data_IF_659244876246
#
_entry.id   IF_659244876246
#
_cell.length_a   1.000
_cell.length_b   1.000
_cell.length_c   1.000
_cell.angle_alpha   90.00
_cell.angle_beta   90.00
_cell.angle_gamma   90.00
#
_symmetry.space_group_name_H-M   'P 1'
#
loop_
_entity.id
_entity.type
_entity.pdbx_description
1 polymer ?
#
# COMPACT_ATOMS: atom_id res chain seq x y z
N UNK A 1 -1.83 4.88 -5.76
CA UNK A 1 -1.40 3.97 -4.26
C UNK A 1 -0.63 3.02 -4.77
N UNK A 2 0.30 3.19 -3.87
CA UNK A 2 1.29 2.23 -4.54
C UNK A 2 1.76 1.19 -3.24
N UNK A 3 2.33 -0.27 -3.53
CA UNK A 3 2.41 -0.97 -2.32
C UNK A 3 1.53 -1.23 -1.18
N UNK A 4 1.90 -0.98 -0.03
CA UNK A 4 0.83 -0.97 1.17
C UNK A 4 0.67 0.28 0.89
N UNK A 5 0.84 1.46 0.46
CA UNK A 5 -0.22 2.51 0.87
C UNK A 5 -1.54 2.23 -0.15
N UNK A 6 -1.60 1.17 -1.00
CA UNK A 6 -3.01 0.54 -1.55
C UNK A 6 -3.93 0.61 -0.39
N UNK A 7 -3.40 0.14 0.95
CA UNK A 7 -3.93 -0.18 1.93
C UNK A 7 -4.59 1.20 2.58
N UNK A 8 -3.11 1.83 2.50
CA UNK A 8 -3.36 3.11 3.27
C UNK A 8 -4.57 3.82 2.45
N UNK A 9 -4.37 4.20 1.30
CA UNK A 9 -4.87 5.11 0.55
C UNK A 9 -6.91 4.80 0.45
N UNK A 10 -6.70 3.18 0.47
CA UNK A 10 -8.56 2.49 0.55
C UNK A 10 -8.95 2.91 1.80
N UNK A 11 -8.21 3.08 2.93
CA UNK A 11 -8.49 2.97 4.44
C UNK A 11 -9.21 4.87 4.21
N UNK A 12 -7.96 5.59 3.74
CA UNK A 12 -7.87 7.40 3.80
C UNK A 12 -9.52 7.87 3.25
N UNK A 13 -10.44 6.71 2.48
CA UNK A 13 -11.29 7.87 1.60
C UNK A 13 -12.56 7.25 2.01
N UNK A 14 -13.43 7.42 3.35
CA UNK A 14 -15.08 7.04 2.96
C UNK A 14 -15.55 7.98 2.13
N UNK A 15 -16.84 7.20 2.03
CA UNK A 15 -18.17 7.54 0.64
C UNK A 15 -18.77 8.75 0.42
N UNK A 16 -18.45 9.23 1.36
CA UNK A 16 -18.70 10.87 1.75
C UNK A 16 -17.96 12.14 0.93
N UNK A 17 -16.41 11.24 0.65
CA UNK A 17 -15.60 12.29 0.10
C UNK A 17 -15.45 11.73 -1.70
N UNK A 18 -16.54 11.18 -1.96
CA UNK A 18 -16.92 11.09 -3.26
C UNK A 18 -16.77 12.12 -4.31
N UNK A 19 -16.65 12.35 -5.23
CA UNK A 19 -16.70 13.73 -6.29
C UNK A 19 -18.54 14.44 -6.34
N UNK A 20 -19.21 12.98 -6.24
CA UNK A 20 -20.65 12.99 -6.51
C UNK A 20 -21.18 14.20 -4.89
N UNK A 21 -20.62 13.07 -3.76
CA UNK A 21 -21.31 13.47 -2.46
C UNK A 21 -20.85 14.39 -2.40
N UNK A 22 -19.70 15.25 -2.36
CA UNK A 22 -19.45 16.35 -2.38
C UNK A 22 -19.95 17.28 -2.50
N UNK A 23 -20.40 16.83 -4.13
CA UNK A 23 -21.19 18.32 -4.85
C UNK A 23 -22.48 18.37 -4.42
N UNK A 24 -22.63 17.29 -4.26
CA UNK A 24 -24.35 16.70 -3.63
C UNK A 24 -24.93 18.43 -2.44
N UNK A 25 -23.70 17.95 -1.52
CA UNK A 25 -23.14 19.18 -0.73
C UNK A 25 -22.92 20.59 -0.54
N UNK A 26 -23.02 20.97 -2.18
CA UNK A 26 -22.73 22.01 -2.18
C UNK A 26 -20.75 22.49 -2.16
N UNK A 27 -19.94 21.21 -2.15
CA UNK A 27 -18.63 21.81 -1.97
C UNK A 27 -17.99 21.25 -3.74
N UNK A 28 -17.01 21.58 -3.69
CA UNK A 28 -16.30 21.41 -4.39
C UNK A 28 -15.02 20.71 -4.20
N UNK A 29 -15.01 19.43 -5.69
CA UNK A 29 -13.93 18.86 -5.61
C UNK A 29 -14.35 17.17 -5.07
N UNK A 30 -13.38 16.01 -4.90
CA UNK A 30 -13.33 15.52 -4.11
C UNK A 30 -12.91 14.32 -4.66
N UNK A 31 -12.97 12.83 -4.76
CA UNK A 31 -12.28 11.79 -5.55
C UNK A 31 -13.00 11.49 -6.03
N UNK A 32 -12.62 11.16 -7.65
CA UNK A 32 -13.08 10.98 -8.88
C UNK A 32 -12.98 9.06 -9.28
N UNK A 33 -11.87 8.55 -9.14
CA UNK A 33 -10.81 7.33 -9.15
C UNK A 33 -9.69 6.96 -8.85
N UNK A 34 -9.80 5.85 -7.93
CA UNK A 34 -8.56 4.89 -7.51
C UNK A 34 -7.69 4.64 -8.49
N UNK A 35 -6.41 4.63 -8.25
CA UNK A 35 -5.47 4.40 -8.91
C UNK A 35 -4.69 3.57 -8.13
N UNK A 36 -4.49 2.54 -8.38
CA UNK A 36 -3.55 1.83 -7.66
C UNK A 36 -2.65 1.14 -8.96
N UNK A 37 -0.96 0.90 -8.47
CA UNK A 37 -0.08 0.00 -8.99
C UNK A 37 0.95 -0.53 -8.23
N UNK A 38 1.16 -1.43 -8.54
CA UNK A 38 1.96 -2.30 -7.74
C UNK A 38 1.64 -2.47 -6.19
N UNK A 39 0.29 -2.06 -5.48
CA UNK A 39 -0.61 -1.75 -4.44
C UNK A 39 -1.22 -3.40 -3.69
N UNK A 40 -0.91 -3.22 -2.36
CA UNK A 40 -1.61 -4.23 -1.92
C UNK A 40 -3.21 -3.81 -1.40
N UNK A 41 -4.09 -4.79 -1.93
CA UNK A 41 -5.14 -4.43 -1.88
C UNK A 41 -6.02 -5.63 -0.69
N UNK A 42 -6.55 -5.15 0.37
CA UNK A 42 -7.60 -6.20 0.92
C UNK A 42 -9.02 -5.98 1.36
N UNK A 43 -9.55 -7.28 1.30
CA UNK A 43 -11.08 -6.91 2.26
C UNK A 43 -11.43 -6.24 3.76
N UNK A 44 -12.30 -5.74 4.16
CA UNK A 44 -12.51 -5.42 4.88
C UNK A 44 -12.34 -6.83 6.01
N UNK A 45 -11.37 -6.58 7.10
CA UNK A 45 -11.20 -7.63 8.05
C UNK A 45 -9.56 -8.32 7.98
N UNK A 46 -9.62 -8.49 6.90
CA UNK A 46 -8.16 -8.92 6.60
C UNK A 46 -7.04 -7.82 6.50
N UNK A 47 -5.90 -8.37 7.18
CA UNK A 47 -4.41 -7.60 7.37
C UNK A 47 -3.27 -8.28 6.55
N UNK A 48 -1.98 -7.76 6.16
CA UNK A 48 -0.90 -8.55 5.48
C UNK A 48 -0.49 -10.03 5.82
N UNK A 49 -0.32 -9.97 6.91
CA UNK A 49 -0.01 -11.43 7.74
C UNK A 49 -1.02 -12.08 8.00
N UNK A 50 -2.63 -11.73 7.82
CA UNK A 50 -3.34 -12.44 8.17
C UNK A 50 -3.93 -12.93 6.56
N UNK A 51 -3.66 -12.87 5.60
CA UNK A 51 -3.91 -12.87 4.16
C UNK A 51 -2.68 -13.74 3.81
N UNK A 52 -1.37 -13.19 3.36
CA UNK A 52 -0.25 -13.66 3.17
C UNK A 52 0.27 -14.40 4.42
N UNK A 53 0.29 -14.10 5.33
CA UNK A 53 1.29 -15.07 6.18
C UNK A 53 2.74 -14.09 6.34
N UNK A 54 3.56 -14.70 7.49
CA UNK A 54 4.69 -13.89 7.71
C UNK A 54 5.90 -14.06 7.18
N UNK A 55 6.27 -12.88 6.08
CA UNK A 55 7.74 -13.36 5.20
C UNK A 55 9.05 -13.46 5.77
N UNK A 56 9.73 -14.72 5.10
CA UNK A 56 10.87 -15.42 5.63
C UNK A 56 11.74 -13.50 5.27
N UNK A 57 12.09 -13.03 4.35
CA UNK A 57 12.28 -11.69 4.07
C UNK A 57 12.08 -10.44 4.90
N UNK A 58 11.50 -10.64 6.23
CA UNK A 58 11.01 -9.59 7.25
C UNK A 58 12.03 -9.93 7.77
N UNK A 59 12.71 -8.67 8.55
CA UNK A 59 13.67 -8.65 9.85
C UNK A 59 12.89 -7.55 10.70
N UNK A 60 12.02 -8.44 11.53
CA UNK A 60 11.17 -7.36 12.39
C UNK A 60 12.48 -7.47 13.73
N UNK A 61 12.45 -6.13 14.08
CA UNK A 61 13.47 -5.51 14.86
C UNK A 61 12.73 -5.51 16.74
N UNK A 62 13.61 -5.73 17.62
CA UNK A 62 12.71 -5.41 19.09
C UNK A 62 11.99 -4.19 19.12
N UNK A 63 12.07 -2.93 18.39
CA UNK A 63 11.58 -1.98 19.13
C UNK A 63 9.91 -1.68 17.94
N UNK A 64 9.74 -3.10 17.29
CA UNK A 64 8.48 -3.08 16.68
C UNK A 64 8.56 -2.55 14.89
N UNK A 65 9.75 -2.24 14.61
CA UNK A 65 9.99 -2.34 13.38
C UNK A 65 10.38 -3.20 12.39
N UNK A 66 9.81 -3.32 10.88
CA UNK A 66 10.34 -4.03 10.11
C UNK A 66 11.13 -3.42 9.61
N UNK A 67 12.13 -4.37 8.58
CA UNK A 67 12.59 -4.14 7.50
C UNK A 67 12.45 -4.83 6.41
N UNK A 68 12.16 -5.17 5.20
CA UNK A 68 12.85 -5.91 3.77
C UNK A 68 14.27 -6.48 3.92
N UNK A 69 14.83 -7.59 4.24
CA UNK A 69 15.83 -7.83 3.82
C UNK A 69 16.10 -7.95 2.17
N UNK A 70 17.09 -7.31 1.84
CA UNK A 70 17.57 -7.69 0.30
C UNK A 70 16.69 -6.87 -0.91
N UNK A 71 16.71 -5.91 -0.10
CA UNK A 71 15.67 -5.01 -0.96
C UNK A 71 16.10 -5.02 -2.21
N UNK A 72 17.64 -4.74 -2.52
CA UNK A 72 18.11 -4.51 -3.87
C UNK A 72 17.63 -5.26 -4.60
N UNK A 73 17.51 -7.05 -4.45
CA UNK A 73 17.18 -7.77 -5.27
C UNK A 73 15.57 -8.12 -5.32
N UNK A 74 15.22 -7.52 -4.45
CA UNK A 74 13.38 -7.68 -4.38
C UNK A 74 12.62 -6.63 -4.98
N UNK A 75 12.86 -5.33 -4.72
CA UNK A 75 12.38 -4.14 -5.15
C UNK A 75 12.90 -3.62 -5.95
N UNK A 76 13.96 -3.49 -5.92
CA UNK A 76 14.83 -3.09 -7.55
C UNK A 76 15.71 -3.64 -8.02
N UNK A 77 14.96 -4.57 -8.22
CA UNK A 77 15.42 -5.92 -9.44
C UNK A 77 16.20 -5.62 -10.65
N UNK A 78 15.32 -4.28 -11.54
CA UNK A 78 15.42 -4.39 -12.44
C UNK A 78 16.34 -3.20 -12.80
N UNK A 79 16.94 -2.37 -11.40
CA UNK A 79 17.98 -1.72 -11.22
C UNK A 79 19.46 -2.00 -11.79
N UNK A 80 20.62 -0.85 -12.57
CA UNK A 80 21.24 -1.19 -12.09
C UNK A 80 22.37 -1.61 -10.98
N UNK A 81 22.99 -2.16 -10.46
CA UNK A 81 23.21 -2.62 -9.00
C UNK A 81 24.31 -1.59 -8.53
N UNK A 82 24.78 -0.70 -8.53
CA UNK A 82 24.74 0.53 -8.12
C UNK A 82 23.37 1.50 -7.37
N UNK A 83 22.61 1.57 -8.69
CA UNK A 83 21.15 2.07 -8.15
C UNK A 83 20.18 1.34 -7.41
N UNK A 84 20.31 0.23 -7.59
CA UNK A 84 19.47 -0.38 -6.53
C UNK A 84 20.22 -0.98 -5.03
N UNK A 85 21.60 -0.74 -5.38
CA UNK A 85 21.88 -0.24 -3.79
C UNK A 85 21.98 1.26 -3.08
N UNK A 86 22.29 2.11 -4.01
CA UNK A 86 21.60 3.43 -3.58
C UNK A 86 20.20 3.18 -2.81
N UNK A 87 19.69 2.94 -3.76
CA UNK A 87 18.08 3.31 -2.99
C UNK A 87 17.18 2.30 -1.84
N UNK A 88 18.51 0.94 -2.18
CA UNK A 88 18.14 0.09 -0.51
C UNK A 88 18.87 1.02 0.49
N UNK A 89 20.09 1.92 0.23
CA UNK A 89 20.65 1.97 1.25
C UNK A 89 19.47 3.28 2.07
N UNK A 90 18.85 3.95 1.07
CA UNK A 90 17.56 5.27 1.75
C UNK A 90 17.01 4.63 2.25
N UNK A 91 16.19 3.36 2.21
CA UNK A 91 15.09 2.53 3.11
C UNK A 91 15.13 2.93 4.49
N UNK A 92 13.68 3.13 4.85
CA UNK A 92 13.76 3.35 6.40
C UNK A 92 13.34 2.29 7.15
N UNK A 93 12.72 1.37 8.07
CA UNK A 93 11.73 0.49 8.82
C UNK A 93 10.47 1.10 8.65
N UNK A 94 9.92 -0.04 8.65
CA UNK A 94 8.27 0.63 8.95
C UNK A 94 7.99 0.29 10.21
N UNK A 95 6.62 0.72 10.75
CA UNK A 95 6.57 -0.46 12.06
C UNK A 95 5.45 -1.43 11.51
N UNK A 96 5.83 -2.28 12.26
CA UNK A 96 5.18 -3.87 12.10
C UNK A 96 3.88 -3.86 12.35
N UNK A 97 2.97 -2.91 12.87
CA UNK A 97 2.03 -3.11 12.82
C UNK A 97 1.28 -2.86 11.30
N UNK A 98 1.82 -2.85 10.61
CA UNK A 98 1.31 -2.34 9.24
C UNK A 98 1.19 -3.89 8.91
N UNK A 99 0.90 -4.96 9.65
CA UNK A 99 1.38 -6.59 9.17
C UNK A 99 0.24 -6.82 9.73
N UNK A 100 -0.16 -6.57 10.92
CA UNK A 100 -1.23 -7.31 11.89
C UNK A 100 -2.73 -6.10 12.04
N UNK A 101 -2.65 -5.62 11.64
CA UNK A 101 -4.00 -4.65 11.75
C UNK A 101 -4.70 -4.84 10.33
N UNK A 102 -6.19 -4.86 10.76
CA UNK A 102 -7.15 -5.16 9.63
C UNK A 102 -7.57 -3.92 8.94
N UNK A 103 -7.59 -3.78 7.47
CA UNK A 103 -8.66 -3.03 6.86
C UNK A 103 -9.96 -2.95 7.34
N UNK A 104 -10.36 -1.72 7.90
CA UNK A 104 -11.89 -1.59 8.17
C UNK A 104 -12.64 -0.69 7.13
N UNK A 105 -11.95 -0.77 5.84
CA UNK A 105 -12.56 0.40 4.46
C UNK A 105 -12.32 -0.65 3.44
N UNK A 106 -13.12 -0.80 2.41
CA UNK A 106 -12.19 -0.85 0.60
C UNK A 106 -13.29 -0.34 -0.01
N UNK A 107 -12.48 1.07 -0.05
CA UNK A 107 -13.19 2.63 -0.64
C UNK A 107 -12.94 1.51 -2.32
N UNK A 108 -12.49 0.92 -3.07
CA UNK A 108 -13.15 0.28 -4.06
C UNK A 108 -13.89 -0.19 -4.51
N UNK A 109 -14.92 -0.58 -3.60
CA UNK A 109 -16.46 -1.28 -3.75
C UNK A 109 -17.67 -0.03 -4.31
N UNK A 110 -17.17 1.10 -3.49
CA UNK A 110 -18.02 2.44 -4.15
C UNK A 110 -17.28 3.56 -4.65
N UNK A 111 -15.73 3.29 -5.01
CA UNK A 111 -15.28 4.23 -6.40
C UNK A 111 -14.94 3.49 -7.42
N UNK A 112 -14.46 4.19 -8.55
CA UNK A 112 -14.30 3.45 -9.81
C UNK A 112 -12.56 3.21 -9.46
N UNK A 113 -11.91 2.17 -9.99
CA UNK A 113 -10.81 1.71 -9.25
C UNK A 113 -9.93 1.24 -10.73
N UNK A 114 -8.82 1.46 -10.73
CA UNK A 114 -7.39 0.91 -12.09
C UNK A 114 -6.80 -0.01 -11.31
N UNK A 115 -6.64 -0.93 -11.62
CA UNK A 115 -5.00 -1.71 -10.95
C UNK A 115 -3.63 -2.02 -12.39
N UNK A 116 -3.37 -0.68 -12.29
CA UNK A 116 -1.69 -0.99 -13.17
C UNK A 116 -0.75 -2.13 -12.47
N UNK A 117 -0.91 -3.28 -13.04
CA UNK A 117 -0.20 -4.49 -12.91
C UNK A 117 1.36 -3.96 -13.79
N UNK A 118 2.52 -3.73 -12.78
CA UNK A 118 3.61 -4.17 -13.04
C UNK A 118 4.52 -5.84 -13.21
N UNK A 119 4.71 -6.17 -14.13
CA UNK A 119 5.22 -7.42 -14.49
C UNK A 119 6.66 -8.13 -13.75
N UNK A 120 6.88 -7.16 -13.01
CA UNK A 120 8.73 -6.98 -13.00
C UNK A 120 8.85 -6.73 -11.43
N UNK A 121 7.54 -6.47 -10.78
CA UNK A 121 7.61 -6.09 -9.30
C UNK A 121 7.76 -7.51 -8.58
#
# INVERSE_FOLDING_TARGET
MHSYGGIVGTEAIPEDLTHAARHAQGHNGGVLHLFYFAGVILSKGQSVLGTFGESPNNDVQPDGKVRLKNGTTIIYSDLPAEEGALWESRRVPQSYAMQTTCSTRAAYEYFPSTYLVCEGD
#
